data_IF_112966994166
#
_entry.id   IF_112966994166
#
_cell.length_a   1.000
_cell.length_b   1.000
_cell.length_c   1.000
_cell.angle_alpha   90.00
_cell.angle_beta   90.00
_cell.angle_gamma   90.00
#
_symmetry.space_group_name_H-M   'P 1'
#
loop_
_entity.id
_entity.type
_entity.pdbx_description
1 polymer ?
#
# COMPACT_ATOMS: atom_id res chain seq x y z
N UNK A 1 16.96 1.11 7.47
CA UNK A 1 17.08 -0.14 7.78
C UNK A 1 15.02 -0.08 8.14
N UNK A 2 14.25 -0.22 7.22
CA UNK A 2 12.56 -0.07 7.71
C UNK A 2 12.25 -1.34 8.86
N UNK A 3 11.52 -0.93 9.80
CA UNK A 3 11.43 -2.09 10.91
C UNK A 3 10.44 -3.12 10.77
N UNK A 4 10.90 -4.10 10.77
CA UNK A 4 10.20 -5.42 10.11
C UNK A 4 8.52 -5.57 10.74
N UNK A 5 7.66 -5.40 9.83
CA UNK A 5 6.10 -5.32 10.16
C UNK A 5 5.87 -5.75 11.52
N UNK A 6 5.01 -5.62 12.69
CA UNK A 6 4.50 -6.21 13.67
C UNK A 6 3.73 -7.56 12.97
N UNK A 7 3.57 -8.77 13.53
CA UNK A 7 3.35 -9.62 13.10
C UNK A 7 2.08 -9.51 12.74
N UNK A 8 1.15 -9.17 13.45
CA UNK A 8 -0.39 -8.97 13.04
C UNK A 8 -0.54 -8.01 11.74
N UNK A 9 0.20 -7.18 11.12
CA UNK A 9 0.47 -6.35 10.01
C UNK A 9 0.61 -6.76 9.01
N UNK A 10 1.97 -8.15 9.30
CA UNK A 10 2.27 -8.72 8.15
C UNK A 10 1.18 -9.70 7.67
N UNK A 11 0.42 -10.22 8.22
CA UNK A 11 -0.61 -11.11 7.92
C UNK A 11 -1.75 -10.61 7.13
N UNK A 12 -2.17 -9.18 7.31
CA UNK A 12 -3.03 -8.15 6.86
C UNK A 12 -2.61 -7.77 5.57
N UNK A 13 -0.98 -7.52 5.56
CA UNK A 13 -0.58 -6.98 4.02
C UNK A 13 -0.20 -8.13 3.24
N UNK A 14 0.01 -9.24 3.56
CA UNK A 14 0.31 -9.97 2.69
C UNK A 14 -1.15 -10.24 2.12
N UNK A 15 -1.98 -10.52 3.38
CA UNK A 15 -3.79 -11.14 2.22
C UNK A 15 -3.94 -9.70 1.76
N UNK A 16 -3.48 -8.69 1.86
CA UNK A 16 -3.83 -7.88 0.52
C UNK A 16 -3.35 -7.71 -0.54
N UNK A 17 -2.08 -7.69 -0.10
CA UNK A 17 -1.24 -7.71 -1.48
C UNK A 17 -1.96 -9.21 -2.82
N UNK A 18 -2.09 -9.70 -1.77
CA UNK A 18 -2.33 -11.43 -2.53
C UNK A 18 -3.89 -11.55 -3.03
N UNK A 19 -4.91 -10.40 -2.64
CA UNK A 19 -6.03 -10.37 -2.69
C UNK A 19 -6.12 -9.23 -4.11
N UNK A 20 -4.91 -8.17 -4.26
CA UNK A 20 -5.02 -6.94 -4.94
C UNK A 20 -4.47 -7.63 -6.44
N UNK A 21 -3.79 -8.68 -6.35
CA UNK A 21 -3.19 -9.40 -7.37
C UNK A 21 -3.70 -10.74 -8.31
N UNK A 22 -4.65 -10.84 -7.13
CA UNK A 22 -5.68 -11.81 -8.02
C UNK A 22 -7.00 -11.32 -8.29
N UNK A 23 -7.36 -10.10 -7.97
CA UNK A 23 -8.67 -9.57 -8.39
C UNK A 23 -8.26 -8.77 -10.00
N UNK A 24 -7.02 -8.11 -9.91
CA UNK A 24 -6.88 -6.84 -10.73
C UNK A 24 -6.99 -7.30 -12.10
N UNK A 25 -7.12 -6.91 -13.34
CA UNK A 25 -7.06 -7.55 -14.28
C UNK A 25 -6.14 -7.89 -15.19
N UNK A 26 -4.53 -7.26 -14.94
CA UNK A 26 -3.27 -7.66 -15.38
C UNK A 26 -2.38 -7.40 -14.05
N UNK A 27 -1.35 -8.19 -14.06
CA UNK A 27 -0.08 -7.53 -13.45
C UNK A 27 0.57 -6.60 -12.72
N UNK A 28 0.30 -5.90 -14.26
CA UNK A 28 0.54 -4.03 -14.07
C UNK A 28 -0.59 -3.35 -13.60
N UNK A 29 -2.07 -4.13 -13.66
CA UNK A 29 -3.08 -3.12 -12.93
C UNK A 29 -2.74 -3.34 -11.41
N UNK A 30 -2.25 -4.77 -11.03
CA UNK A 30 -1.83 -5.13 -9.36
C UNK A 30 -1.04 -4.31 -8.91
N UNK A 31 -0.15 -3.73 -9.90
CA UNK A 31 1.35 -2.81 -9.57
C UNK A 31 1.05 -1.33 -9.00
N UNK A 32 0.17 -1.28 -10.48
CA UNK A 32 -0.44 0.43 -10.14
C UNK A 32 -1.08 0.48 -8.88
N UNK A 33 -2.15 -0.30 -8.66
CA UNK A 33 -2.68 -0.24 -7.12
C UNK A 33 -2.23 -0.02 -6.01
N UNK A 34 -0.93 -1.62 -5.95
CA UNK A 34 0.06 -1.37 -4.91
C UNK A 34 0.54 -0.23 -4.93
N UNK A 35 1.19 0.59 -5.62
CA UNK A 35 2.14 1.73 -5.61
C UNK A 35 1.27 3.02 -5.31
N UNK A 36 -0.15 2.97 -6.33
CA UNK A 36 -0.92 4.32 -5.73
C UNK A 36 -1.28 4.01 -3.97
N UNK A 37 -1.63 3.36 -3.14
CA UNK A 37 -1.95 2.92 -2.05
C UNK A 37 -0.70 3.27 -1.01
N UNK A 38 0.47 3.15 -1.70
CA UNK A 38 1.89 3.28 -1.15
C UNK A 38 2.10 4.73 -1.05
N UNK A 39 1.83 5.57 -2.24
CA UNK A 39 1.63 6.93 -2.28
C UNK A 39 0.95 7.49 -1.28
N UNK A 40 -0.22 7.00 -1.60
CA UNK A 40 -1.37 7.50 -0.17
C UNK A 40 -1.19 7.08 0.92
N UNK A 41 0.13 6.44 1.52
CA UNK A 41 0.66 6.13 2.68
C UNK A 41 1.13 7.40 3.31
N UNK A 42 1.99 7.75 2.24
CA UNK A 42 3.67 8.54 2.38
C UNK A 42 3.19 9.97 2.63
N UNK A 43 1.73 10.02 1.47
CA UNK A 43 0.94 11.64 1.79
C UNK A 43 0.86 12.09 2.79
N UNK A 44 -0.13 10.50 3.65
CA UNK A 44 -0.49 10.76 4.88
C UNK A 44 0.68 10.74 5.93
N UNK A 45 1.91 10.24 6.24
CA UNK A 45 2.66 10.31 6.99
C UNK A 45 3.58 11.83 6.93
N UNK A 46 3.87 12.06 5.65
CA UNK A 46 3.92 13.34 5.65
C UNK A 46 3.57 15.13 5.54
N UNK A 47 1.87 14.38 5.52
CA UNK A 47 0.78 15.73 5.19
C UNK A 47 1.01 16.19 4.64
N UNK A 48 1.50 16.02 2.60
CA UNK A 48 1.56 16.27 1.28
C UNK A 48 0.68 16.06 0.68
N UNK A 49 -0.51 16.12 0.61
CA UNK A 49 -1.83 15.81 -0.24
C UNK A 49 -1.83 16.25 -0.98
N UNK A 50 -1.74 15.76 -2.18
CA UNK A 50 -2.34 16.72 -3.61
C UNK A 50 -3.69 16.24 -4.15
N UNK A 51 -4.38 17.05 -5.45
CA UNK A 51 -5.33 16.47 -5.79
C UNK A 51 -5.37 15.52 -6.20
N UNK A 52 -4.48 14.21 -6.54
CA UNK A 52 -5.05 13.19 -7.34
C UNK A 52 -4.86 12.41 -5.46
N UNK A 53 -4.27 11.95 -4.48
CA UNK A 53 -4.16 11.67 -3.38
C UNK A 53 -5.16 11.61 -2.84
N UNK A 54 -6.19 12.59 -3.07
CA UNK A 54 -7.43 12.94 -2.69
C UNK A 54 -8.50 11.98 -3.43
N UNK A 55 -8.26 11.75 -4.93
CA UNK A 55 -8.65 11.08 -5.91
C UNK A 55 -8.35 9.48 -5.46
N UNK A 56 -7.41 8.82 -5.24
CA UNK A 56 -6.75 7.90 -5.07
C UNK A 56 -7.36 7.40 -3.88
N UNK A 57 -7.61 8.24 -2.54
CA UNK A 57 -8.07 7.84 -1.53
C UNK A 57 -9.61 7.46 -1.39
N UNK A 58 -10.43 8.23 -2.18
CA UNK A 58 -12.01 7.56 -2.70
C UNK A 58 -11.96 6.24 -2.97
N UNK A 59 -11.15 5.74 -4.22
CA UNK A 59 -10.99 4.44 -4.92
C UNK A 59 -10.25 3.35 -3.67
N UNK A 60 -9.49 4.10 -2.97
CA UNK A 60 -8.58 3.43 -2.30
C UNK A 60 -9.37 2.15 -1.41
N UNK A 61 -8.63 0.62 -1.47
CA UNK A 61 -9.20 -0.47 -0.47
C UNK A 61 -9.17 0.43 0.89
N UNK A 62 -10.70 -0.53 1.29
CA UNK A 62 -11.10 0.07 2.56
C UNK A 62 -10.13 -0.62 3.74
N UNK A 63 -9.29 -1.58 3.02
CA UNK A 63 -7.67 -2.02 4.68
C UNK A 63 -7.11 -0.64 4.83
N UNK A 64 -6.67 -0.16 3.22
CA UNK A 64 -5.55 0.84 3.50
C UNK A 64 -6.21 2.12 3.88
N UNK A 65 -7.15 2.32 3.30
CA UNK A 65 -7.90 3.50 4.93
C UNK A 65 -8.16 3.26 6.07
N UNK A 66 -8.85 1.58 6.41
CA UNK A 66 -8.29 1.54 8.15
C UNK A 66 -7.04 1.87 8.09
N UNK A 67 -5.88 1.08 7.91
CA UNK A 67 -4.42 1.06 7.91
C UNK A 67 -4.28 2.42 8.63
N UNK A 68 -4.10 3.36 7.71
CA UNK A 68 -4.34 5.31 7.77
C UNK A 68 -4.68 5.38 9.02
N UNK A 69 -5.82 5.04 9.03
CA UNK A 69 -6.76 5.89 10.60
C UNK A 69 -6.42 5.06 11.79
N UNK A 70 -5.40 3.74 12.02
CA UNK A 70 -5.49 2.83 13.19
C UNK A 70 -4.09 2.75 13.08
N UNK A 71 -3.29 2.78 12.42
CA UNK A 71 -1.59 1.79 12.89
C UNK A 71 -0.92 3.20 12.77
N UNK A 72 0.15 2.65 13.56
CA UNK A 72 1.29 4.09 13.96
C UNK A 72 2.07 4.34 13.14
N UNK A 73 2.64 5.76 12.88
CA UNK A 73 3.35 6.23 11.70
C UNK A 73 4.37 5.28 11.59
N UNK A 74 5.25 4.51 12.43
CA UNK A 74 6.25 3.45 12.06
C UNK A 74 5.54 2.31 11.76
N UNK A 75 4.36 1.76 12.11
CA UNK A 75 4.02 0.71 11.25
C UNK A 75 3.18 1.18 10.13
N UNK A 76 2.91 2.16 9.74
CA UNK A 76 2.67 2.63 8.62
C UNK A 76 3.72 2.90 7.30
N UNK A 77 4.50 3.64 7.99
CA UNK A 77 6.44 3.26 7.22
C UNK A 77 6.60 2.01 6.52
N UNK A 78 6.26 0.66 7.53
CA UNK A 78 6.49 -0.54 7.20
C UNK A 78 5.87 -1.17 6.10
N UNK A 79 4.18 -0.60 6.42
CA UNK A 79 3.45 -1.03 5.30
C UNK A 79 3.76 -0.65 3.95
N UNK A 80 3.84 0.90 3.77
CA UNK A 80 4.38 1.37 2.52
C UNK A 80 5.35 0.88 2.14
N UNK A 81 6.94 0.30 2.34
CA UNK A 81 7.67 -0.13 2.07
C UNK A 81 7.14 -1.54 1.52
N UNK A 82 6.51 -2.51 2.46
CA UNK A 82 5.94 -3.54 1.37
C UNK A 82 4.98 -3.38 0.27
N UNK A 83 4.34 -2.51 0.08
CA UNK A 83 3.63 -2.32 -0.94
C UNK A 83 4.29 -1.71 -2.29
N UNK A 84 4.97 -0.92 -1.89
CA UNK A 84 6.07 -0.27 -3.21
C UNK A 84 7.04 -1.66 -3.33
N UNK A 85 7.71 -2.53 -2.52
CA UNK A 85 8.77 -3.40 -3.17
C UNK A 85 7.29 -4.39 -3.69
N UNK A 86 6.25 -4.63 -3.17
CA UNK A 86 5.58 -5.77 -4.28
C UNK A 86 5.37 -5.42 -5.36
N UNK A 87 5.00 -3.89 -5.22
CA UNK A 87 4.38 -3.18 -7.02
C UNK A 87 5.95 -3.14 -8.20
N UNK A 88 6.87 -2.91 -7.29
CA UNK A 88 8.35 -3.03 -7.89
C UNK A 88 8.70 -4.54 -8.35
N UNK A 89 8.31 -5.76 -7.57
CA UNK A 89 8.54 -6.83 -8.23
C UNK A 89 7.32 -7.33 -9.02
N UNK A 90 6.03 -7.12 -9.09
CA UNK A 90 5.30 -7.18 -10.21
C UNK A 90 5.77 -6.24 -11.49
N UNK A 91 6.45 -5.60 -11.93
CA UNK A 91 6.76 -4.29 -12.61
C UNK A 91 8.68 -5.11 -13.33
N UNK A 92 9.03 -5.34 -12.36
CA UNK A 92 10.52 -6.25 -12.64
C UNK A 92 10.79 -7.30 -12.50
N UNK A 93 9.65 -8.12 -12.54
CA UNK A 93 9.29 -9.77 -13.14
C UNK A 93 9.05 -10.22 -14.54
N UNK A 94 10.19 -9.59 -15.32
CA UNK A 94 10.33 -10.15 -16.49
C UNK A 94 11.61 -11.07 -16.97
#
# INVERSE_FOLDING_TARGET
>A
MTSPLPTNLRGIVTDYIDATTTSAATTQDAALILDDDAHLIEAHLTGKWDEDDREHEKNAHQTIRTLIDTASPEDLEGVRAELSQSAEHLLGGL
#
